data_IF_737762951331
#
_entry.id   IF_737762951331
#
_cell.length_a   1.000
_cell.length_b   1.000
_cell.length_c   1.000
_cell.angle_alpha   90.00
_cell.angle_beta   90.00
_cell.angle_gamma   90.00
#
_symmetry.space_group_name_H-M   'P 1'
#
loop_
_entity.id
_entity.type
_entity.pdbx_description
1 polymer ?
#
# COMPACT_ATOMS: atom_id res chain seq x y z
N UNK A 1 -0.69 -10.84 -9.04
CA UNK A 1 -0.07 -10.87 -10.20
C UNK A 1 1.50 -10.42 -10.25
N UNK A 2 2.02 -10.87 -10.94
CA UNK A 2 3.46 -10.83 -10.90
C UNK A 2 3.42 -9.67 -12.15
N UNK A 3 4.23 -8.41 -11.56
CA UNK A 3 4.75 -7.03 -11.52
C UNK A 3 5.04 -7.51 -13.20
N UNK A 4 4.85 -6.83 -14.23
CA UNK A 4 5.85 -6.98 -15.63
C UNK A 4 6.88 -6.42 -15.00
N UNK A 5 8.00 -7.41 -15.69
CA UNK A 5 9.33 -6.58 -15.59
C UNK A 5 9.68 -5.96 -16.96
N UNK A 6 10.21 -4.49 -16.43
CA UNK A 6 11.12 -4.02 -17.54
C UNK A 6 11.73 -4.41 -18.39
N UNK A 7 11.65 -4.30 -19.46
CA UNK A 7 12.53 -5.52 -20.58
C UNK A 7 12.18 -4.60 -21.35
N UNK A 8 11.59 -3.70 -21.85
CA UNK A 8 11.91 -2.91 -23.56
C UNK A 8 12.99 -1.41 -23.03
N UNK A 9 13.62 -1.05 -23.93
CA UNK A 9 15.29 -0.21 -23.59
C UNK A 9 14.40 1.02 -24.00
N UNK A 10 15.07 1.70 -23.00
CA UNK A 10 13.98 3.50 -22.98
C UNK A 10 12.68 3.17 -22.41
N UNK A 11 11.76 2.12 -22.07
CA UNK A 11 10.36 2.26 -21.61
C UNK A 11 10.97 2.28 -20.23
N UNK A 12 10.10 2.85 -19.93
CA UNK A 12 9.90 2.63 -17.61
C UNK A 12 8.02 2.71 -17.25
N UNK A 13 7.80 1.76 -17.12
CA UNK A 13 6.27 1.42 -17.04
C UNK A 13 5.44 1.68 -15.74
N UNK A 14 4.79 2.65 -15.08
CA UNK A 14 4.14 2.91 -13.90
C UNK A 14 3.18 3.18 -13.27
N UNK A 15 2.82 3.03 -11.89
CA UNK A 15 1.19 3.32 -12.18
C UNK A 15 0.64 1.99 -12.18
N UNK A 16 -0.92 2.08 -12.48
CA UNK A 16 -1.63 1.22 -12.39
C UNK A 16 -1.02 0.14 -14.37
N UNK A 17 -0.54 0.81 -15.53
CA UNK A 17 -0.15 0.01 -15.99
C UNK A 17 0.90 -1.11 -15.95
N UNK A 18 1.35 -0.53 -14.43
CA UNK A 18 2.68 -1.44 -14.11
C UNK A 18 1.80 -2.89 -13.03
N UNK A 19 1.08 -2.38 -12.05
CA UNK A 19 -0.07 -2.79 -11.04
C UNK A 19 -0.90 -2.43 -11.07
N UNK A 20 -1.86 -2.73 -11.79
CA UNK A 20 -3.36 -2.48 -11.21
C UNK A 20 -4.23 -3.15 -10.57
N UNK A 21 -4.80 -2.42 -9.18
CA UNK A 21 -5.55 -2.42 -8.24
C UNK A 21 -6.91 -2.58 -8.32
N UNK A 22 -8.07 -3.48 -7.58
CA UNK A 22 -9.58 -2.51 -7.13
C UNK A 22 -9.59 -1.11 -6.90
N UNK A 23 -10.34 -0.11 -7.83
CA UNK A 23 -10.23 1.05 -7.22
C UNK A 23 -11.13 1.90 -6.05
N UNK A 24 -11.53 0.44 -5.38
CA UNK A 24 -12.15 0.90 -4.07
C UNK A 24 -11.60 1.71 -3.30
N UNK A 25 -10.60 1.64 -3.02
CA UNK A 25 -9.65 2.50 -1.87
C UNK A 25 -8.75 3.82 -2.24
N UNK A 26 -9.17 3.98 -3.96
CA UNK A 26 -8.44 5.12 -4.19
C UNK A 26 -6.34 4.87 -4.48
N UNK A 27 -6.16 3.83 -4.15
CA UNK A 27 -4.89 3.78 -3.75
C UNK A 27 -3.93 3.44 -4.63
N UNK A 28 -4.53 3.37 -6.03
CA UNK A 28 -3.99 3.11 -7.16
C UNK A 28 -2.92 4.76 -7.44
N UNK A 29 -3.46 5.50 -7.12
CA UNK A 29 -2.43 6.98 -7.21
C UNK A 29 -1.64 7.25 -6.26
N UNK A 30 -1.97 6.92 -4.72
CA UNK A 30 -1.23 6.79 -3.84
C UNK A 30 0.09 6.16 -4.43
N UNK A 31 0.14 5.12 -5.18
CA UNK A 31 1.36 4.03 -5.25
C UNK A 31 1.64 4.53 -6.33
N UNK A 32 0.97 5.21 -7.46
CA UNK A 32 1.32 6.22 -8.47
C UNK A 32 2.39 6.79 -8.09
N UNK A 33 1.97 7.69 -7.34
CA UNK A 33 2.77 9.07 -6.86
C UNK A 33 4.19 8.91 -5.70
N UNK A 34 4.17 7.40 -5.22
CA UNK A 34 4.86 6.97 -4.60
C UNK A 34 6.29 6.40 -5.63
N UNK A 35 5.57 6.03 -6.65
CA UNK A 35 6.43 4.87 -7.64
C UNK A 35 7.03 6.11 -8.85
N UNK A 36 6.51 7.62 -8.91
CA UNK A 36 7.29 8.33 -9.40
C UNK A 36 8.18 8.81 -8.75
N UNK A 37 7.98 9.27 -6.93
CA UNK A 37 8.85 9.98 -5.79
C UNK A 37 10.82 8.92 -6.14
N UNK A 38 10.17 7.49 -5.92
CA UNK A 38 11.06 6.30 -5.60
C UNK A 38 12.33 6.53 -7.22
N UNK A 39 11.59 6.72 -8.11
CA UNK A 39 11.92 6.87 -9.61
C UNK A 39 12.50 8.00 -9.71
N UNK A 40 12.65 9.13 -9.37
CA UNK A 40 13.16 10.38 -9.64
C UNK A 40 14.25 9.76 -8.53
N UNK A 41 14.31 9.96 -7.32
CA UNK A 41 15.45 9.38 -6.66
C UNK A 41 16.35 8.58 -7.07
N UNK A 42 15.89 7.56 -7.61
CA UNK A 42 17.07 6.41 -7.68
C UNK A 42 17.75 7.04 -9.21
N UNK A 43 16.97 7.71 -10.35
CA UNK A 43 17.88 8.26 -11.67
C UNK A 43 18.08 9.45 -11.72
N UNK A 44 17.38 10.29 -10.47
CA UNK A 44 17.85 11.55 -10.01
C UNK A 44 19.22 12.10 -9.92
N UNK A 45 19.87 13.26 -10.15
CA UNK A 45 21.09 13.52 -10.19
C UNK A 45 21.62 14.02 -8.54
N UNK A 46 20.75 13.24 -7.73
CA UNK A 46 21.56 14.00 -6.06
C UNK A 46 20.84 15.22 -5.81
N UNK A 47 19.97 15.54 -6.64
CA UNK A 47 18.78 16.87 -6.07
C UNK A 47 18.06 16.23 -4.57
N UNK A 48 17.77 17.56 -3.89
CA UNK A 48 17.02 16.94 -2.88
C UNK A 48 15.66 16.30 -2.67
N UNK A 49 15.69 14.99 -1.97
CA UNK A 49 14.33 14.39 -2.32
C UNK A 49 14.12 14.38 -0.87
N UNK A 50 12.57 14.61 -0.92
CA UNK A 50 11.66 14.02 0.32
C UNK A 50 11.87 12.92 1.04
N UNK A 51 12.48 12.11 0.33
CA UNK A 51 12.68 10.66 0.74
C UNK A 51 14.11 10.59 1.99
N UNK A 52 15.11 11.75 1.69
CA UNK A 52 16.45 12.01 2.41
C UNK A 52 16.10 12.03 4.03
N UNK A 53 14.49 12.97 4.42
CA UNK A 53 14.14 13.27 5.42
C UNK A 53 13.76 11.27 6.47
N UNK A 54 13.34 10.28 5.43
CA UNK A 54 12.71 9.39 5.80
C UNK A 54 13.58 8.01 5.72
N UNK A 55 14.57 7.87 4.93
CA UNK A 55 15.30 6.28 4.44
C UNK A 55 16.58 6.76 3.86
N UNK A 56 17.41 7.06 5.29
CA UNK A 56 19.14 6.99 5.14
C UNK A 56 19.82 5.67 4.27
N UNK A 57 18.77 4.69 3.80
CA UNK A 57 19.26 2.98 3.36
C UNK A 57 19.34 3.20 1.42
N UNK A 58 18.92 4.48 1.29
CA UNK A 58 19.18 4.67 -0.27
C UNK A 58 20.76 5.57 -0.12
N UNK A 59 21.52 5.37 -0.76
CA UNK A 59 22.75 5.65 -1.47
C UNK A 59 22.54 6.88 -2.37
N UNK A 60 23.10 8.29 -1.81
CA UNK A 60 22.35 9.45 -3.12
C UNK A 60 23.64 9.11 -3.95
N UNK A 61 23.20 8.93 -4.83
CA UNK A 61 24.88 8.98 -6.25
C UNK A 61 25.58 10.12 -6.20
N UNK A 62 26.40 10.59 -5.83
CA UNK A 62 27.35 11.98 -6.17
C UNK A 62 27.22 12.52 -7.36
N UNK A 63 26.93 11.44 -8.27
CA UNK A 63 27.35 12.29 -9.42
C UNK A 63 25.85 12.22 -10.93
N UNK A 64 25.68 13.20 -11.40
CA UNK A 64 24.58 12.64 -12.68
C UNK A 64 24.95 11.42 -13.19
N UNK A 65 23.72 10.34 -12.70
CA UNK A 65 23.80 9.01 -13.97
C UNK A 65 23.76 9.19 -15.30
N UNK A 66 24.25 8.25 -15.83
CA UNK A 66 24.06 8.10 -17.14
C UNK A 66 23.09 7.44 -17.80
N UNK A 67 22.00 8.03 -18.28
CA UNK A 67 21.03 7.24 -18.43
C UNK A 67 20.67 6.41 -19.55
N UNK A 68 21.86 6.70 -20.81
CA UNK A 68 22.61 5.86 -21.95
C UNK A 68 22.92 4.10 -21.90
N UNK A 69 23.22 4.22 -20.29
CA UNK A 69 24.07 3.06 -19.93
C UNK A 69 22.53 1.84 -19.43
N UNK A 70 22.18 1.23 -20.36
CA UNK A 70 21.06 0.46 -20.06
C UNK A 70 21.26 -0.39 -19.13
N UNK A 71 22.30 -1.02 -18.90
CA UNK A 71 22.33 -1.57 -18.06
C UNK A 71 22.50 -1.92 -16.80
N UNK A 72 23.05 -0.60 -16.29
CA UNK A 72 23.21 0.39 -15.07
C UNK A 72 21.73 0.64 -14.87
N UNK A 73 20.88 1.21 -15.85
CA UNK A 73 19.38 1.93 -15.62
C UNK A 73 18.54 0.53 -15.24
N UNK A 74 18.88 -0.42 -15.82
CA UNK A 74 18.27 -1.76 -15.33
C UNK A 74 18.22 -2.31 -13.44
N UNK A 75 19.74 -2.40 -13.43
CA UNK A 75 20.10 -2.56 -11.94
C UNK A 75 19.42 -1.81 -11.09
N UNK A 76 19.32 -0.29 -11.22
CA UNK A 76 18.36 0.72 -10.61
C UNK A 76 17.12 0.42 -10.32
N UNK A 77 16.06 0.43 -12.03
CA UNK A 77 15.14 -0.23 -11.59
C UNK A 77 14.66 -1.31 -11.08
N UNK A 78 15.45 -2.37 -11.02
CA UNK A 78 15.25 -3.72 -10.20
C UNK A 78 15.29 -3.24 -8.74
N UNK A 79 15.99 -1.95 -8.22
CA UNK A 79 16.64 -1.52 -6.73
C UNK A 79 15.34 -1.27 -6.09
N UNK A 80 14.60 -0.06 -7.15
CA UNK A 80 13.18 0.49 -7.06
C UNK A 80 12.33 -0.54 -6.90
N UNK A 81 11.60 -1.39 -8.11
CA UNK A 81 11.04 -2.42 -7.70
C UNK A 81 11.16 -3.15 -6.16
N UNK A 82 12.14 -3.63 -5.94
CA UNK A 82 11.88 -4.18 -4.41
C UNK A 82 11.56 -2.85 -3.44
N UNK A 83 11.86 -1.90 -3.62
CA UNK A 83 11.90 -0.83 -2.91
C UNK A 83 10.12 -0.27 -2.56
N UNK A 84 9.75 0.17 -3.78
CA UNK A 84 8.25 0.05 -4.26
C UNK A 84 7.45 -1.08 -3.60
N UNK A 85 7.59 -1.89 -3.77
CA UNK A 85 7.05 -3.77 -3.61
C UNK A 85 6.37 -3.06 -2.40
N UNK A 86 7.14 -3.16 -1.20
CA UNK A 86 6.57 -2.76 0.02
C UNK A 86 5.15 -2.37 0.41
N UNK A 87 5.32 -0.87 -0.09
CA UNK A 87 3.95 -0.19 -0.18
C UNK A 87 3.27 -0.55 -0.99
N UNK A 88 3.35 -1.03 -2.01
CA UNK A 88 2.58 -1.61 -3.22
C UNK A 88 1.42 -2.64 -2.77
N UNK A 89 2.70 -3.45 -1.83
CA UNK A 89 1.73 -4.83 -1.80
C UNK A 89 0.98 -4.69 -0.40
N UNK A 90 1.12 -3.84 0.26
CA UNK A 90 0.05 -3.44 1.66
C UNK A 90 -1.36 -2.45 0.82
N UNK A 91 -0.75 -1.90 0.47
CA UNK A 91 -2.36 -1.09 -0.52
C UNK A 91 -3.02 -2.01 -1.26
N UNK A 92 -2.11 -3.04 -1.94
CA UNK A 92 -2.74 -4.05 -2.54
C UNK A 92 -3.54 -5.22 -2.06
N UNK A 93 -2.95 -5.57 -0.75
CA UNK A 93 -3.59 -6.24 0.09
C UNK A 93 -4.56 -5.78 1.15
N UNK A 94 -5.07 -4.59 1.14
CA UNK A 94 -5.96 -3.74 1.63
C UNK A 94 -7.19 -3.17 0.45
N UNK A 95 -7.00 -2.86 -0.71
CA UNK A 95 -7.71 -2.61 -1.87
C UNK A 95 -8.54 -4.50 -2.18
N UNK A 96 -7.86 -5.30 -1.74
CA UNK A 96 -8.33 -6.93 -2.35
C UNK A 96 -9.13 -7.16 -0.56
N UNK A 97 -8.98 -7.10 -0.02
CA UNK A 97 -9.59 -7.08 1.58
C UNK A 97 -10.79 -6.25 1.78
N UNK A 98 -10.84 -5.16 1.65
CA UNK A 98 -11.68 -4.36 1.51
C UNK A 98 -12.90 -4.35 -0.03
N UNK A 99 -12.35 -4.65 -1.11
CA UNK A 99 -13.49 -5.57 -1.91
C UNK A 99 -13.95 -6.72 -1.55
N UNK A 100 -13.24 -7.49 -0.99
CA UNK A 100 -13.86 -8.89 -0.75
C UNK A 100 -15.08 -8.31 0.33
N UNK A 101 -14.80 -7.62 1.12
CA UNK A 101 -15.78 -7.40 2.78
C UNK A 101 -16.53 -6.97 2.18
N UNK A 102 -16.91 -5.26 1.43
CA UNK A 102 -17.67 -4.42 1.20
C UNK A 102 -17.68 -4.65 -0.44
N UNK A 103 -17.70 -5.20 -1.41
CA UNK A 103 -17.93 -4.84 -2.82
C UNK A 103 -18.66 -6.57 -3.08
N UNK A 104 -18.11 -7.59 -2.42
CA UNK A 104 -19.25 -8.59 -2.63
C UNK A 104 -20.54 -8.89 -1.87
N UNK A 105 -22.07 -9.56 -2.55
CA UNK A 105 -22.79 -9.44 -1.60
C UNK A 105 -22.44 -11.18 -1.39
N UNK A 106 -21.76 -10.76 -0.09
CA UNK A 106 -21.98 -12.52 0.97
C UNK A 106 -22.29 -12.00 2.55
N UNK A 107 -23.80 -12.93 2.61
CA UNK A 107 -24.40 -12.69 3.72
C UNK A 107 -23.23 -13.12 5.19
N UNK A 108 -22.61 -14.20 4.83
CA UNK A 108 -21.50 -14.67 5.98
C UNK A 108 -20.82 -13.73 6.29
N UNK A 109 -20.27 -12.34 5.65
CA UNK A 109 -19.18 -11.46 5.42
C UNK A 109 -20.04 -10.35 6.58
N UNK A 110 -21.27 -10.74 6.92
CA UNK A 110 -21.66 -9.56 7.69
C UNK A 110 -21.06 -9.22 9.08
N UNK A 111 -21.18 -10.02 9.83
CA UNK A 111 -20.56 -10.07 10.84
C UNK A 111 -19.10 -9.28 10.66
N UNK A 112 -18.08 -9.63 9.89
CA UNK A 112 -17.06 -8.93 9.91
C UNK A 112 -17.59 -7.37 9.24
N UNK A 113 -18.12 -7.08 9.02
CA UNK A 113 -18.71 -5.61 7.73
C UNK A 113 -18.84 -5.15 9.16
N UNK A 114 -20.02 -5.25 9.80
CA UNK A 114 -20.78 -4.75 11.27
C UNK A 114 -19.44 -4.42 12.58
N UNK A 115 -18.32 -5.43 12.42
CA UNK A 115 -17.50 -5.70 13.07
C UNK A 115 -15.99 -4.64 13.05
N UNK A 116 -16.13 -4.22 11.48
CA UNK A 116 -15.21 -3.13 11.04
C UNK A 116 -15.49 -2.30 11.36
N UNK A 117 -16.78 -1.73 11.13
CA UNK A 117 -17.05 -0.30 11.88
C UNK A 117 -17.46 -0.50 12.99
N UNK A 118 -17.72 -0.61 13.72
CA UNK A 118 -17.69 -1.12 14.87
C UNK A 118 -16.07 -0.45 15.80
N UNK A 119 -15.59 -1.58 14.60
CA UNK A 119 -13.92 -1.61 15.07
C UNK A 119 -13.37 0.60 15.13
N UNK A 120 -13.99 1.07 14.29
CA UNK A 120 -13.51 2.26 13.65
C UNK A 120 -13.89 3.16 14.76
N UNK A 121 -15.66 2.98 15.15
CA UNK A 121 -15.98 3.67 16.28
C UNK A 121 -15.66 4.12 17.20
N UNK A 122 -14.63 3.18 17.36
CA UNK A 122 -13.68 2.82 18.77
C UNK A 122 -12.81 4.32 18.53
N UNK A 123 -12.72 5.20 17.50
CA UNK A 123 -11.55 5.78 17.21
C UNK A 123 -10.13 5.36 17.74
N UNK A 124 -8.79 6.54 17.75
CA UNK A 124 -7.60 6.41 18.06
C UNK A 124 -6.83 5.65 16.81
N UNK A 125 -6.36 4.77 17.27
CA UNK A 125 -5.61 3.83 16.43
C UNK A 125 -5.98 3.01 15.76
N UNK A 126 -7.72 2.64 16.16
CA UNK A 126 -8.26 1.54 15.49
C UNK A 126 -8.62 2.34 14.16
N UNK A 127 -8.64 3.55 14.22
CA UNK A 127 -8.75 4.46 12.55
C UNK A 127 -7.55 4.99 11.72
N UNK A 128 -6.43 5.46 13.11
CA UNK A 128 -5.30 6.40 12.30
C UNK A 128 -4.62 5.10 11.82
N UNK A 129 -4.47 3.86 12.27
CA UNK A 129 -3.27 2.98 11.98
C UNK A 129 -4.12 2.33 10.35
N UNK A 130 -4.82 2.15 10.38
CA UNK A 130 -5.54 1.70 9.06
C UNK A 130 -5.82 2.53 8.00
N UNK A 131 -6.21 4.04 8.40
CA UNK A 131 -6.08 5.20 7.62
C UNK A 131 -4.60 5.38 6.97
N UNK A 132 -3.71 5.34 7.98
CA UNK A 132 -2.76 5.78 7.50
C UNK A 132 -1.76 4.87 7.00
N UNK A 133 -2.16 3.15 6.71
CA UNK A 133 -1.92 2.31 6.05
C UNK A 133 -2.03 2.63 4.43
N UNK A 134 -3.46 2.66 4.28
CA UNK A 134 -4.27 2.97 3.17
C UNK A 134 -3.88 4.53 2.25
N UNK A 135 -3.66 5.42 3.40
CA UNK A 135 -2.52 6.68 2.63
C UNK A 135 -1.05 6.24 2.29
N UNK A 136 -0.64 5.26 2.78
CA UNK A 136 0.48 4.79 2.07
C UNK A 136 1.29 5.66 3.48
N UNK A 137 0.92 6.10 4.39
CA UNK A 137 2.08 7.15 4.96
C UNK A 137 2.82 6.06 6.13
N UNK A 138 2.05 4.74 6.40
CA UNK A 138 3.09 3.88 7.22
C UNK A 138 2.78 2.51 6.39
N UNK A 139 3.58 2.35 5.64
CA UNK A 139 3.59 1.31 4.75
C UNK A 139 4.20 -0.11 5.36
N UNK A 140 3.72 -0.54 6.61
CA UNK A 140 4.08 -1.51 7.19
C UNK A 140 3.19 -2.81 7.50
N UNK A 141 3.82 -3.96 7.08
CA UNK A 141 3.17 -5.54 6.81
C UNK A 141 2.61 -5.80 7.85
N UNK A 142 3.68 -5.47 9.22
CA UNK A 142 2.78 -6.12 10.59
C UNK A 142 1.76 -5.31 11.11
N UNK A 143 2.13 -3.72 10.54
CA UNK A 143 0.51 -2.91 11.02
C UNK A 143 -0.72 -3.57 10.40
N UNK A 144 -0.48 -3.79 9.30
CA UNK A 144 -1.96 -4.51 8.57
C UNK A 144 -2.30 -5.48 8.91
N UNK A 145 -0.87 -6.52 8.98
CA UNK A 145 -1.60 -8.21 10.00
C UNK A 145 -2.27 -7.64 11.14
N UNK A 146 -1.84 -6.69 12.16
CA UNK A 146 -2.00 -6.54 13.32
C UNK A 146 -3.61 -5.92 13.46
N UNK A 147 -3.88 -4.86 11.99
CA UNK A 147 -5.32 -4.41 12.30
C UNK A 147 -6.35 -5.29 11.55
N UNK A 148 -5.61 -6.40 10.75
CA UNK A 148 -6.49 -7.37 10.17
C UNK A 148 -7.32 -8.41 11.01
N UNK A 149 -6.62 -8.67 12.09
CA UNK A 149 -6.77 -9.64 13.36
C UNK A 149 -7.22 -8.88 14.11
N UNK A 150 -7.03 -8.07 14.78
CA UNK A 150 -7.81 -7.53 15.61
C UNK A 150 -9.23 -7.06 15.28
N UNK A 151 -9.73 -6.57 13.79
CA UNK A 151 -11.22 -6.57 13.46
C UNK A 151 -11.58 -7.96 13.50
N UNK A 152 -10.86 -8.51 13.01
CA UNK A 152 -11.54 -10.08 13.11
C UNK A 152 -11.55 -10.70 14.38
N UNK A 153 -10.99 -10.43 15.19
CA UNK A 153 -11.29 -10.65 16.86
C UNK A 153 -12.40 -10.38 17.68
N UNK A 154 -12.10 -9.10 17.09
CA UNK A 154 -13.07 -7.74 17.67
C UNK A 154 -14.44 -8.25 17.04
N UNK A 155 -14.49 -8.68 16.19
CA UNK A 155 -15.97 -8.89 15.00
C UNK A 155 -16.89 -10.37 16.10
N UNK A 156 -15.88 -11.35 16.29
CA UNK A 156 -16.00 -12.39 16.94
C UNK A 156 -16.67 -12.40 18.19
N UNK A 157 -16.06 -11.40 18.97
CA UNK A 157 -15.98 -10.86 20.68
C UNK A 157 -17.81 -10.27 20.04
N UNK A 158 -17.83 -9.41 19.66
CA UNK A 158 -19.20 -8.84 19.47
C UNK A 158 -20.13 -9.58 19.27
N UNK A 159 -20.17 -10.68 18.19
CA UNK A 159 -21.22 -11.68 18.43
C UNK A 159 -21.43 -12.32 19.36
N UNK A 160 -20.49 -12.72 20.36
CA UNK A 160 -20.75 -13.74 21.40
C UNK A 160 -21.62 -12.60 22.68
N UNK A 161 -21.20 -11.11 22.77
CA UNK A 161 -21.59 -10.32 23.46
C UNK A 161 -23.29 -10.01 22.72
N UNK A 162 -23.60 -10.05 21.99
CA UNK A 162 -25.54 -10.12 21.32
C UNK A 162 -25.07 -8.26 20.81
N UNK A 163 -24.20 -7.90 20.86
CA UNK A 163 -23.77 -6.40 20.42
C UNK A 163 -24.00 -6.00 18.39
N UNK A 164 -23.93 -7.46 17.82
CA UNK A 164 -23.61 -7.40 16.38
C UNK A 164 -25.04 -6.60 15.86
N UNK A 165 -26.14 -6.52 16.63
CA UNK A 165 -27.23 -6.38 15.84
C UNK A 165 -27.99 -5.15 16.45
N UNK A 166 -27.29 -4.54 17.88
CA UNK A 166 -27.46 -2.91 18.22
C UNK A 166 -27.70 -1.93 16.26
N UNK A 167 -28.50 -1.00 16.49
CA UNK A 167 -28.20 -0.62 15.15
C UNK A 167 -27.54 0.40 15.69
N UNK A 168 -26.61 1.01 14.32
CA UNK A 168 -25.42 1.69 14.57
C UNK A 168 -25.80 3.40 14.62
N UNK A 169 -26.16 4.11 15.73
CA UNK A 169 -27.09 5.30 15.96
C UNK A 169 -26.13 6.41 14.91
#
# INVERSE_FOLDING_TARGET
>A
MQGMRQQQFGLIVVGDAMNMRHPLTGGGMTVAFWDCVYLTHILGTGAWSPLDAYDDSFPVPASARDLSNWTEVQSMLRAWHWKRKKLASVINILAMSLYSLFGVPNDHLTILRTGCFRYFERGGDCVRGPISLLAGLAPDPLLLVYHFFAVAVYSVLLMFRGDLFVPIG
#
